data_IF_147366473907
#
_entry.id   IF_147366473907
#
_cell.length_a   1.000
_cell.length_b   1.000
_cell.length_c   1.000
_cell.angle_alpha   90.00
_cell.angle_beta   90.00
_cell.angle_gamma   90.00
#
_symmetry.space_group_name_H-M   'P 1'
#
loop_
_entity.id
_entity.type
_entity.pdbx_description
1 polymer ?
#
# COMPACT_ATOMS: atom_id res chain seq x y z
N UNK A 1 -0.44 4.99 22.41
CA UNK A 1 -1.02 4.72 21.48
C UNK A 1 -2.31 3.62 21.70
N UNK A 2 -2.50 2.36 22.35
CA UNK A 2 -3.49 1.34 22.40
C UNK A 2 -4.24 1.96 23.87
N UNK A 3 -4.07 2.54 24.63
CA UNK A 3 -4.75 3.30 25.52
C UNK A 3 -5.59 4.15 25.35
N UNK A 4 -5.16 4.87 24.42
CA UNK A 4 -5.86 6.53 23.74
C UNK A 4 -7.53 5.83 22.87
N UNK A 5 -7.37 4.66 22.26
CA UNK A 5 -8.39 4.35 21.53
C UNK A 5 -9.17 3.28 22.42
N UNK A 6 -9.02 2.80 23.85
CA UNK A 6 -9.86 2.35 24.50
C UNK A 6 -10.75 3.24 25.32
N UNK A 7 -10.92 4.54 25.42
CA UNK A 7 -11.62 5.50 25.58
C UNK A 7 -12.57 5.99 25.27
N UNK A 8 -12.34 6.41 24.02
CA UNK A 8 -13.09 7.66 23.18
C UNK A 8 -12.73 7.57 21.94
N UNK A 9 -12.28 5.98 21.63
CA UNK A 9 -10.94 5.90 20.16
C UNK A 9 -11.38 6.89 18.90
N UNK A 10 -10.00 7.36 18.16
CA UNK A 10 -9.81 8.16 16.91
C UNK A 10 -10.19 7.37 15.98
N UNK A 11 -11.71 7.95 15.09
CA UNK A 11 -12.38 6.70 13.99
C UNK A 11 -10.71 6.87 13.00
N UNK A 12 -10.91 6.19 11.85
CA UNK A 12 -9.72 6.26 10.65
C UNK A 12 -10.15 7.59 9.98
N UNK A 13 -11.49 7.76 9.65
CA UNK A 13 -12.23 9.32 9.02
C UNK A 13 -11.33 9.98 9.94
N UNK A 14 -11.56 10.72 11.41
CA UNK A 14 -11.31 11.38 12.31
C UNK A 14 -9.79 11.60 12.11
N UNK A 15 -9.07 10.74 12.07
CA UNK A 15 -7.40 10.92 11.61
C UNK A 15 -6.98 11.60 10.15
N UNK A 16 -7.75 11.03 8.86
CA UNK A 16 -7.62 11.79 8.06
C UNK A 16 -7.83 13.12 7.94
N UNK A 17 -9.07 13.29 8.86
CA UNK A 17 -9.53 15.05 8.89
C UNK A 17 -8.24 15.81 9.72
N UNK A 18 -7.82 15.05 10.38
CA UNK A 18 -7.09 15.40 11.28
C UNK A 18 -4.94 15.35 10.97
N UNK A 19 -5.27 15.25 9.86
CA UNK A 19 -3.68 14.67 8.44
C UNK A 19 -2.72 16.67 8.90
N UNK A 20 -2.33 16.97 9.00
CA UNK A 20 -1.40 18.48 8.84
C UNK A 20 -1.36 18.59 7.82
N UNK A 21 -1.38 20.10 7.52
CA UNK A 21 -2.04 20.44 6.55
C UNK A 21 -0.71 20.49 5.34
N UNK A 22 -1.04 20.62 4.15
CA UNK A 22 -0.19 20.56 3.00
C UNK A 22 0.56 22.04 2.99
N UNK A 23 2.15 22.35 2.25
CA UNK A 23 3.06 21.32 2.01
C UNK A 23 3.11 20.43 3.16
N UNK A 24 3.45 19.32 2.80
CA UNK A 24 4.06 18.22 3.57
C UNK A 24 5.77 18.25 3.53
N UNK A 25 6.81 17.60 4.40
CA UNK A 25 7.36 17.98 4.55
C UNK A 25 8.49 17.44 3.28
N UNK A 26 8.38 16.58 2.67
CA UNK A 26 8.45 15.88 1.01
C UNK A 26 6.73 15.98 0.55
N UNK A 27 6.36 16.89 -0.63
CA UNK A 27 4.96 16.91 -0.93
C UNK A 27 5.45 16.90 -2.55
N UNK A 28 5.19 15.64 -3.16
CA UNK A 28 4.87 15.40 -4.62
C UNK A 28 3.71 14.94 -5.03
N UNK A 29 2.96 15.14 -4.58
CA UNK A 29 1.58 14.81 -4.73
C UNK A 29 0.50 15.33 -5.82
N UNK A 30 1.30 16.55 -6.30
CA UNK A 30 0.34 17.23 -7.58
C UNK A 30 1.29 16.40 -8.75
N UNK A 31 2.79 15.81 -8.66
CA UNK A 31 3.32 15.52 -9.61
C UNK A 31 2.79 13.84 -9.23
N UNK A 32 2.71 13.62 -8.89
CA UNK A 32 1.70 12.10 -8.86
C UNK A 32 0.49 12.14 -9.43
N UNK A 33 -0.53 13.48 -9.29
CA UNK A 33 -1.77 13.39 -9.85
C UNK A 33 -1.57 13.84 -11.20
N UNK A 34 -0.82 14.36 -11.41
CA UNK A 34 -0.21 14.87 -13.47
C UNK A 34 -0.35 13.47 -13.99
N UNK A 35 0.85 12.67 -13.19
CA UNK A 35 1.19 11.34 -13.67
C UNK A 35 0.19 10.37 -13.77
N UNK A 36 -0.33 10.27 -12.48
CA UNK A 36 -1.65 9.41 -12.53
C UNK A 36 -2.97 9.85 -13.30
N UNK A 37 -3.25 10.91 -14.29
CA UNK A 37 -4.25 11.29 -14.73
C UNK A 37 -3.44 10.97 -15.97
N UNK A 38 -2.44 11.22 -16.56
CA UNK A 38 -1.83 11.22 -17.68
C UNK A 38 -1.56 9.35 -18.52
N UNK A 39 -1.00 8.79 -17.16
CA UNK A 39 0.28 7.33 -17.73
C UNK A 39 -1.22 6.39 -17.08
N UNK A 40 -1.25 5.28 -17.85
CA UNK A 40 -1.97 4.25 -17.69
C UNK A 40 -0.61 3.09 -16.91
N UNK A 41 -0.86 3.49 -15.56
CA UNK A 41 0.47 1.62 -14.74
C UNK A 41 -0.29 -0.02 -15.62
N UNK A 42 0.49 -0.69 -16.09
CA UNK A 42 0.33 -1.91 -16.38
C UNK A 42 0.14 -3.01 -14.71
N UNK A 43 1.06 -2.81 -13.96
CA UNK A 43 1.59 -2.95 -13.39
C UNK A 43 2.08 -2.49 -11.89
N UNK A 44 1.18 -2.60 -10.85
CA UNK A 44 1.72 -2.01 -9.06
C UNK A 44 2.54 -2.74 -8.24
N UNK A 45 3.32 -2.48 -7.55
CA UNK A 45 4.09 -3.12 -6.52
C UNK A 45 3.52 -2.25 -5.30
N UNK A 46 2.94 -3.10 -4.10
CA UNK A 46 3.16 -2.28 -3.23
C UNK A 46 3.21 -2.94 -1.53
N UNK A 47 4.74 -2.53 -1.21
CA UNK A 47 5.02 -2.67 0.12
C UNK A 47 4.07 -2.34 1.30
N UNK A 48 3.56 -3.07 2.00
CA UNK A 48 2.88 -2.45 3.37
C UNK A 48 3.37 -2.81 4.58
N UNK A 49 3.09 -1.80 4.93
CA UNK A 49 3.48 -1.88 6.98
C UNK A 49 2.84 -2.32 7.72
N UNK A 50 1.70 -1.66 7.97
CA UNK A 50 0.70 -2.11 9.04
C UNK A 50 -0.32 -2.55 8.60
N UNK A 51 -0.79 -3.67 10.15
CA UNK A 51 -1.91 -4.38 9.93
C UNK A 51 -3.68 -3.69 10.42
N UNK A 52 -4.74 -4.05 10.00
CA UNK A 52 -5.44 -3.31 10.24
C UNK A 52 -5.91 -2.02 9.28
N UNK A 53 -6.54 -1.03 9.91
CA UNK A 53 -7.09 -0.12 9.68
C UNK A 53 -6.37 0.90 7.88
N UNK A 54 -4.83 0.76 7.91
CA UNK A 54 -3.99 0.81 7.08
C UNK A 54 -4.51 0.38 6.09
N UNK A 55 -3.42 -1.58 5.97
CA UNK A 55 -4.19 -2.14 4.61
C UNK A 55 -5.77 -2.20 4.04
N UNK A 56 -6.77 -1.82 5.41
CA UNK A 56 -8.29 -2.19 5.31
C UNK A 56 -8.67 -1.13 4.66
N UNK A 57 -8.76 -0.10 4.99
CA UNK A 57 -9.28 1.36 5.02
C UNK A 57 -8.30 2.07 3.55
N UNK A 58 -6.70 2.07 3.92
CA UNK A 58 -5.82 2.55 3.13
C UNK A 58 -5.46 2.57 1.85
N UNK A 59 -4.59 1.25 1.88
CA UNK A 59 -4.47 0.62 0.60
C UNK A 59 -5.28 -0.28 -0.13
N UNK A 60 -6.13 -1.22 0.47
CA UNK A 60 -6.75 -1.93 -0.68
C UNK A 60 -8.15 -0.76 -0.86
N UNK A 61 -8.55 -0.04 -0.66
CA UNK A 61 -9.36 0.77 -1.44
C UNK A 61 -8.44 1.70 -2.93
N UNK A 62 -7.32 1.97 -2.21
CA UNK A 62 -6.24 2.52 -3.34
C UNK A 62 -6.26 1.50 -4.28
N UNK A 63 -5.60 0.19 -3.80
CA UNK A 63 -5.29 -0.96 -5.01
C UNK A 63 -6.17 -1.30 -5.56
N UNK A 64 -7.93 -0.71 -5.02
CA UNK A 64 -9.19 -1.07 -5.74
C UNK A 64 -8.73 -0.25 -6.99
N UNK A 65 -8.80 1.25 -6.58
CA UNK A 65 -9.15 2.19 -7.97
C UNK A 65 -8.00 2.11 -9.06
N UNK A 66 -6.82 1.60 -8.28
CA UNK A 66 -5.71 1.11 -9.41
C UNK A 66 -6.34 -0.22 -10.66
N UNK A 67 -6.66 -1.33 -9.75
CA UNK A 67 -7.77 -1.97 -10.70
C UNK A 67 -9.00 -1.53 -11.47
N UNK A 68 -9.37 -0.70 -11.05
CA UNK A 68 -10.47 0.44 -11.74
C UNK A 68 -10.17 0.60 -12.71
N UNK A 69 -8.64 1.33 -12.79
CA UNK A 69 -8.84 2.23 -14.07
C UNK A 69 -7.23 1.31 -15.16
N UNK A 70 -7.41 -0.63 -14.88
CA UNK A 70 -6.99 -1.44 -15.53
C UNK A 70 -5.39 -1.94 -15.47
N UNK A 71 -4.98 -1.35 -14.11
CA UNK A 71 -3.59 -2.15 -13.38
C UNK A 71 -3.81 -3.46 -13.16
N UNK A 72 -2.86 -4.09 -12.98
CA UNK A 72 -2.56 -5.29 -12.12
C UNK A 72 -1.68 -4.69 -10.98
N UNK A 73 -2.30 -4.92 -9.64
CA UNK A 73 -1.63 -4.95 -8.70
C UNK A 73 -1.23 -6.01 -7.65
N UNK A 74 -0.13 -5.51 -6.93
CA UNK A 74 0.45 -7.26 -6.34
C UNK A 74 1.03 -6.23 -4.42
N UNK A 75 -0.02 -6.40 -3.66
CA UNK A 75 0.70 -6.33 -2.41
C UNK A 75 1.55 -7.20 -1.54
N UNK A 76 2.27 -6.77 -0.43
CA UNK A 76 3.35 -7.68 0.18
C UNK A 76 3.58 -7.26 1.79
N UNK A 77 3.15 -7.98 2.49
CA UNK A 77 3.00 -8.30 3.71
C UNK A 77 3.82 -9.33 4.05
N UNK A 78 4.42 -9.02 5.12
CA UNK A 78 5.03 -10.49 6.34
C UNK A 78 4.21 -10.61 7.51
N UNK A 79 4.16 -11.82 7.21
CA UNK A 79 3.51 -12.81 8.48
C UNK A 79 1.81 -13.15 7.67
N UNK A 80 1.21 -14.53 8.04
CA UNK A 80 0.43 -15.20 7.75
C UNK A 80 -1.09 -14.77 8.10
N UNK A 81 -1.41 -12.93 7.29
CA UNK A 81 -3.24 -13.27 7.64
C UNK A 81 -3.51 -12.70 6.48
N UNK A 82 -4.49 -13.62 5.87
CA UNK A 82 -5.32 -13.77 4.72
C UNK A 82 -6.64 -12.53 4.91
N UNK A 83 -6.71 -11.55 3.69
CA UNK A 83 -7.52 -11.11 3.36
C UNK A 83 -8.48 -12.28 2.43
N UNK A 84 -10.02 -12.41 3.15
CA UNK A 84 -11.13 -13.06 2.24
C UNK A 84 -11.40 -11.91 2.00
N UNK A 85 -11.65 -11.80 0.66
CA UNK A 85 -12.47 -11.15 -0.15
C UNK A 85 -12.13 -9.92 -1.13
N UNK A 86 -11.51 -9.79 -2.09
CA UNK A 86 -11.92 -8.98 -3.39
C UNK A 86 -11.63 -10.21 -4.85
N UNK A 87 -12.70 -10.52 -5.42
CA UNK A 87 -12.35 -11.65 -6.73
C UNK A 87 -11.29 -10.67 -7.36
N UNK A 88 -10.46 -10.31 -7.34
CA UNK A 88 -9.30 -9.62 -8.25
C UNK A 88 -8.76 -10.50 -8.68
N UNK A 89 -8.61 -10.84 -10.30
CA UNK A 89 -7.87 -11.95 -10.83
C UNK A 89 -6.76 -11.23 -11.09
N UNK A 90 -6.15 -10.16 -10.81
CA UNK A 90 -5.06 -8.75 -11.04
C UNK A 90 -4.56 -8.49 -9.73
N UNK A 91 -5.18 -9.44 -8.67
CA UNK A 91 -4.26 -8.71 -7.35
C UNK A 91 -3.93 -9.98 -6.85
N UNK A 92 -2.41 -9.82 -6.39
CA UNK A 92 -1.62 -10.81 -5.71
C UNK A 92 -1.24 -10.64 -4.27
N UNK A 93 -1.23 -10.91 -3.62
CA UNK A 93 -0.18 -11.03 -2.21
C UNK A 93 0.32 -11.71 -2.30
N UNK A 94 2.23 -11.42 -2.15
CA UNK A 94 2.78 -12.15 -1.64
C UNK A 94 4.05 -12.10 -0.51
N UNK A 95 4.71 -12.57 -0.25
CA UNK A 95 6.08 -12.51 0.97
C UNK A 95 7.02 -11.87 0.48
N UNK A 96 7.57 -10.49 1.36
CA UNK A 96 8.59 -9.76 0.77
C UNK A 96 9.93 -10.67 1.16
N UNK A 97 9.98 -11.58 1.53
CA UNK A 97 10.84 -12.34 2.46
C UNK A 97 11.52 -12.22 3.85
N UNK A 98 10.94 -10.42 4.13
CA UNK A 98 12.01 -10.11 5.25
C UNK A 98 10.88 -10.32 6.41
N UNK A 99 11.74 -10.29 7.60
CA UNK A 99 11.25 -10.13 8.97
C UNK A 99 11.79 -8.77 10.22
N UNK A 100 11.67 -7.81 9.30
CA UNK A 100 12.50 -6.15 9.69
C UNK A 100 11.11 -5.22 9.69
N UNK A 101 10.86 -4.22 10.10
CA UNK A 101 10.31 -3.16 10.17
C UNK A 101 10.84 -2.20 9.22
N UNK A 102 11.90 -3.00 8.25
CA UNK A 102 12.35 -1.78 7.28
C UNK A 102 12.94 -2.94 6.08
N UNK A 103 12.24 -2.58 4.62
CA UNK A 103 12.90 -3.46 3.61
C UNK A 103 14.01 -3.56 2.80
N UNK A 104 15.28 -4.08 2.58
CA UNK A 104 16.48 -4.41 1.86
C UNK A 104 16.15 -4.30 0.70
N UNK A 105 15.70 -3.72 -0.12
CA UNK A 105 15.58 -4.57 -1.50
C UNK A 105 16.55 -5.00 -2.05
N UNK A 106 17.64 -5.01 -1.77
CA UNK A 106 18.72 -5.90 -2.63
C UNK A 106 18.52 -7.34 -2.11
N UNK A 107 18.22 -7.61 -0.78
CA UNK A 107 17.29 -8.54 -0.35
C UNK A 107 16.17 -9.10 0.05
N UNK A 108 15.69 -9.28 -1.44
CA UNK A 108 13.58 -9.82 -1.54
C UNK A 108 13.72 -11.06 -1.79
N UNK A 109 12.52 -11.85 -1.41
CA UNK A 109 12.46 -13.38 -1.68
C UNK A 109 12.38 -13.31 -2.94
N UNK A 110 12.69 -14.75 -3.83
CA UNK A 110 12.99 -14.91 -4.88
C UNK A 110 11.50 -14.40 -5.82
N UNK A 111 10.00 -15.03 -5.30
CA UNK A 111 8.81 -14.70 -5.45
C UNK A 111 8.91 -13.64 -5.67
N UNK A 112 9.21 -12.79 -4.86
CA UNK A 112 8.63 -10.87 -4.70
C UNK A 112 9.57 -10.72 -6.04
N UNK A 113 10.61 -10.77 -6.38
CA UNK A 113 11.94 -10.54 -7.38
C UNK A 113 11.03 -10.97 -8.90
N UNK A 114 10.49 -12.02 -9.13
CA UNK A 114 10.44 -12.95 -10.44
C UNK A 114 8.57 -11.91 -10.66
N UNK A 115 7.77 -11.86 -9.52
CA UNK A 115 6.78 -10.86 -9.40
C UNK A 115 7.03 -9.41 -10.34
N UNK A 116 7.56 -8.88 -9.50
CA UNK A 116 7.95 -7.46 -9.73
C UNK A 116 8.87 -6.91 -10.91
N UNK A 117 9.52 -7.89 -11.53
CA UNK A 117 10.26 -7.58 -12.49
C UNK A 117 10.00 -6.52 -13.82
N UNK A 118 8.42 -6.80 -13.98
CA UNK A 118 8.31 -5.38 -14.95
C UNK A 118 7.25 -4.55 -14.37
N UNK A 119 7.17 -4.78 -13.08
CA UNK A 119 6.39 -3.47 -12.17
C UNK A 119 6.62 -2.27 -13.21
N UNK A 120 5.60 -1.13 -13.13
CA UNK A 120 6.09 0.39 -14.05
C UNK A 120 5.60 1.03 -12.84
N UNK A 121 5.40 0.93 -11.38
CA UNK A 121 4.67 1.56 -10.14
C UNK A 121 5.56 0.67 -8.80
N UNK A 122 5.70 1.50 -8.68
CA UNK A 122 6.31 0.52 -6.71
C UNK A 122 6.28 1.88 -6.09
N UNK A 123 5.52 0.60 -4.64
CA UNK A 123 4.78 2.24 -3.67
C UNK A 123 5.57 1.03 -2.27
N UNK A 124 6.07 1.91 -1.70
CA UNK A 124 6.45 2.04 -0.11
C UNK A 124 5.66 2.72 0.91
N UNK A 125 5.07 1.97 1.22
CA UNK A 125 3.74 2.21 2.32
C UNK A 125 4.74 2.17 3.80
N UNK A 126 4.97 3.00 4.72
CA UNK A 126 5.71 3.15 5.99
C UNK A 126 6.68 4.39 6.58
N UNK A 127 7.05 4.39 6.98
CA UNK A 127 8.22 5.52 7.50
C UNK A 127 9.46 4.92 7.71
#
# INVERSE_FOLDING_TARGET
LAEVFAKDGISFLASCENLLPRPWVIDDLDAFKLSWMRKSWKKAVIFVDNSGADIVLGILPFARELLRRGTQVKEFKDGKEYILGVEAKNLLLVNSGSDLPVIDLSCVSPELAYIANDADLVILEGM
#
